data_IF_735448948888
#
_entry.id   IF_735448948888
#
_cell.length_a   1.000
_cell.length_b   1.000
_cell.length_c   1.000
_cell.angle_alpha   90.00
_cell.angle_beta   90.00
_cell.angle_gamma   90.00
#
_symmetry.space_group_name_H-M   'P 1'
#
loop_
_entity.id
_entity.type
_entity.pdbx_description
1 polymer ?
#
# COMPACT_ATOMS: atom_id res chain seq x y z
N UNK A 1 4.57 -18.63 9.03
CA UNK A 1 3.62 -18.29 8.35
C UNK A 1 3.54 -17.65 7.84
N UNK A 2 2.71 -17.30 6.47
CA UNK A 2 2.64 -16.28 5.61
C UNK A 2 0.85 -16.41 5.15
N UNK A 3 0.23 -15.00 5.42
CA UNK A 3 -0.54 -14.88 4.81
C UNK A 3 -1.10 -13.74 4.17
N UNK A 4 -2.26 -14.28 3.24
CA UNK A 4 -1.98 -13.32 1.41
C UNK A 4 -3.21 -12.62 1.72
N UNK A 5 -3.58 -11.53 0.80
CA UNK A 5 -4.78 -10.58 0.92
C UNK A 5 -4.29 -10.07 -0.93
N UNK A 6 -5.28 -9.96 -1.00
CA UNK A 6 -5.31 -8.98 -2.55
C UNK A 6 -6.40 -7.84 -2.52
N UNK A 7 -5.77 -6.71 -2.91
CA UNK A 7 -6.55 -5.76 -3.04
C UNK A 7 -6.72 -5.59 -4.53
N UNK A 8 -7.54 -5.09 -4.95
CA UNK A 8 -7.96 -4.29 -6.57
C UNK A 8 -8.27 -2.92 -6.42
N UNK A 9 -7.63 -1.84 -7.01
CA UNK A 9 -7.61 -0.55 -7.01
C UNK A 9 -7.16 -0.05 -8.93
N UNK A 10 -7.26 0.98 -9.02
CA UNK A 10 -7.40 1.53 -10.37
C UNK A 10 -6.53 2.71 -10.17
N UNK A 11 -5.56 3.16 -11.09
CA UNK A 11 -4.93 4.47 -11.51
C UNK A 11 -5.60 5.69 -11.31
N UNK A 12 -5.37 6.58 -11.38
CA UNK A 12 -5.93 8.16 -12.01
C UNK A 12 -4.62 9.13 -12.83
N UNK A 13 -5.56 9.88 -13.69
CA UNK A 13 -4.86 10.72 -14.81
C UNK A 13 -3.32 11.54 -13.82
N UNK A 14 -4.25 11.90 -12.46
CA UNK A 14 -3.39 12.88 -11.20
C UNK A 14 -2.77 12.80 -10.11
N UNK A 15 -2.22 11.16 -10.45
CA UNK A 15 -1.16 10.35 -9.86
C UNK A 15 0.45 10.76 -10.66
N UNK A 16 1.14 11.34 -9.15
CA UNK A 16 2.12 11.80 -9.26
C UNK A 16 3.14 10.62 -8.87
N UNK A 17 2.93 9.99 -7.81
CA UNK A 17 3.83 9.21 -7.17
C UNK A 17 5.51 10.08 -6.65
N UNK A 18 5.18 11.22 -6.06
CA UNK A 18 6.19 11.77 -6.17
C UNK A 18 6.82 11.76 -4.46
N UNK A 19 6.28 11.42 -3.64
CA UNK A 19 6.45 11.75 -1.95
C UNK A 19 7.55 10.81 -1.58
N UNK A 20 8.46 11.25 -0.38
CA UNK A 20 9.96 10.92 -0.20
C UNK A 20 9.92 9.82 0.83
N UNK A 21 8.75 10.24 1.32
CA UNK A 21 8.48 9.04 2.55
C UNK A 21 7.50 7.80 2.59
N UNK A 22 6.53 8.21 1.79
CA UNK A 22 5.06 7.50 1.81
C UNK A 22 4.52 6.99 0.62
N UNK A 23 3.74 6.19 0.43
CA UNK A 23 3.29 5.67 -0.72
C UNK A 23 1.38 5.28 0.15
N UNK A 24 0.22 5.56 -0.83
CA UNK A 24 -0.86 5.30 0.04
C UNK A 24 -1.75 4.95 -1.65
N UNK A 25 -2.64 3.90 -0.71
CA UNK A 25 -3.68 3.04 -1.67
C UNK A 25 -5.01 3.57 -0.90
N UNK A 26 -5.89 4.29 -1.65
CA UNK A 26 -7.49 4.68 -0.88
C UNK A 26 -8.75 4.15 -1.78
N UNK A 27 -10.05 4.00 -1.10
CA UNK A 27 -11.27 3.46 -1.33
C UNK A 27 -11.63 4.53 -1.71
N UNK A 28 -11.38 6.09 -1.93
CA UNK A 28 -11.81 7.15 -2.37
C UNK A 28 -11.31 7.11 -4.25
N UNK A 29 -12.61 8.02 -5.28
CA UNK A 29 -12.33 7.63 -5.96
C UNK A 29 -11.23 9.13 -6.84
N UNK A 30 -11.61 10.31 -6.10
CA UNK A 30 -11.16 11.11 -6.29
C UNK A 30 -10.00 11.70 -5.86
N UNK A 31 -9.06 12.55 -6.45
CA UNK A 31 -7.51 12.85 -6.35
C UNK A 31 -7.18 14.03 -7.08
N UNK A 32 -6.84 14.46 -6.45
CA UNK A 32 -6.11 16.12 -6.65
C UNK A 32 -4.70 15.78 -6.90
N UNK A 33 -4.08 16.57 -7.86
CA UNK A 33 -2.44 17.10 -7.85
C UNK A 33 -1.46 17.13 -6.31
N UNK A 34 -2.61 17.70 -5.73
CA UNK A 34 -1.79 17.86 -3.87
C UNK A 34 -1.35 16.27 -3.29
N UNK A 35 -2.19 15.26 -3.64
CA UNK A 35 -2.36 13.91 -3.25
C UNK A 35 -0.97 13.47 -3.74
N UNK A 36 0.62 13.69 -3.53
CA UNK A 36 1.52 13.02 -4.23
C UNK A 36 2.08 11.46 -3.68
N UNK A 37 1.42 11.44 -2.57
CA UNK A 37 1.44 9.84 -2.21
C UNK A 37 0.76 9.07 -2.48
N UNK A 38 -0.17 9.43 -3.23
CA UNK A 38 -1.79 8.33 -3.47
C UNK A 38 -1.23 7.90 -4.91
N UNK A 39 -1.10 6.41 -4.65
CA UNK A 39 -0.69 5.43 -6.06
C UNK A 39 -1.79 5.14 -6.84
N UNK A 40 -2.60 4.56 -5.77
CA UNK A 40 -3.85 3.85 -6.51
C UNK A 40 -5.29 4.70 -5.37
N UNK A 41 -6.41 4.39 -6.56
CA UNK A 41 -7.94 4.79 -6.06
C UNK A 41 -8.77 3.79 -6.12
N UNK A 42 -10.07 4.11 -5.94
CA UNK A 42 -11.23 3.34 -5.78
C UNK A 42 -10.62 1.90 -5.22
N UNK A 43 -9.72 1.61 -4.06
CA UNK A 43 -9.91 0.33 -3.89
C UNK A 43 -10.68 -0.27 -2.96
N UNK A 44 -10.84 -1.43 -3.17
CA UNK A 44 -11.57 -2.50 -2.71
C UNK A 44 -11.63 -2.50 -0.86
N UNK A 45 -10.70 -2.64 -0.89
CA UNK A 45 -10.04 -2.89 0.55
C UNK A 45 -9.48 -1.74 1.75
N UNK A 46 -9.43 -0.69 2.54
CA UNK A 46 -9.00 0.07 3.62
C UNK A 46 -8.13 -0.98 4.74
N UNK A 47 -7.59 -0.30 5.85
CA UNK A 47 -6.82 -1.48 6.78
C UNK A 47 -7.82 -1.80 7.39
N UNK A 48 -8.66 -1.69 7.97
CA UNK A 48 -10.29 -1.76 8.66
C UNK A 48 -10.53 -3.31 7.76
N UNK A 49 -10.83 -3.69 6.57
CA UNK A 49 -11.07 -4.36 5.73
C UNK A 49 -10.41 -5.96 5.45
N UNK A 50 -8.87 -5.37 6.47
CA UNK A 50 -8.11 -7.08 6.21
C UNK A 50 -8.45 -7.78 7.24
N UNK A 51 -8.32 -9.76 6.80
CA UNK A 51 -8.86 -10.26 7.50
C UNK A 51 -8.26 -10.23 9.10
N UNK A 52 -9.28 -10.50 9.99
CA UNK A 52 -8.11 -10.62 11.86
C UNK A 52 -6.98 -11.42 11.95
N UNK A 53 -7.01 -12.42 10.80
CA UNK A 53 -6.19 -13.13 11.08
C UNK A 53 -4.80 -12.57 10.16
N UNK A 54 -4.98 -11.54 9.16
CA UNK A 54 -3.54 -10.46 8.53
C UNK A 54 -3.62 -9.87 9.59
N UNK A 55 -4.47 -8.91 10.06
CA UNK A 55 -4.02 -7.52 10.93
C UNK A 55 -3.24 -8.47 12.08
N UNK A 56 -3.61 -9.67 12.72
CA UNK A 56 -2.70 -10.30 13.91
C UNK A 56 -1.10 -10.28 13.48
N UNK A 57 -1.19 -10.98 12.53
CA UNK A 57 0.29 -11.40 11.90
C UNK A 57 0.80 -10.21 11.45
N UNK A 58 0.35 -8.91 10.91
CA UNK A 58 1.14 -7.47 10.90
C UNK A 58 1.33 -6.92 12.36
N UNK A 59 0.38 -7.03 13.34
CA UNK A 59 0.70 -6.83 14.61
C UNK A 59 1.47 -7.17 14.78
N UNK A 60 2.55 -8.46 14.70
CA UNK A 60 3.30 -9.43 15.36
C UNK A 60 5.01 -8.63 15.62
N UNK A 61 5.97 -8.63 16.73
CA UNK A 61 7.12 -8.44 16.47
C UNK A 61 7.47 -8.97 15.11
N UNK A 62 8.39 -8.10 14.63
CA UNK A 62 9.40 -9.36 13.76
C UNK A 62 8.81 -9.39 12.20
N UNK A 63 6.90 -9.15 11.94
CA UNK A 63 6.60 -9.48 11.21
C UNK A 63 7.60 -8.51 9.64
N UNK A 64 7.24 -9.05 8.58
CA UNK A 64 7.93 -8.74 7.50
C UNK A 64 6.47 -8.27 6.45
N UNK A 65 6.56 -7.57 5.63
CA UNK A 65 5.13 -7.85 5.06
C UNK A 65 5.74 -7.29 3.17
N UNK A 66 5.43 -7.63 2.41
CA UNK A 66 5.76 -8.14 1.21
C UNK A 66 4.39 -7.99 0.51
N UNK A 67 4.83 -6.52 -0.35
CA UNK A 67 3.73 -5.80 -1.44
C UNK A 67 4.26 -5.80 -2.64
N UNK A 68 3.21 -7.06 -3.52
CA UNK A 68 3.56 -6.94 -5.22
C UNK A 68 2.19 -6.33 -5.94
N UNK A 69 2.61 -5.08 -6.79
CA UNK A 69 2.31 -4.36 -7.27
C UNK A 69 2.13 -4.77 -8.41
N UNK A 70 1.17 -4.68 -9.47
CA UNK A 70 0.87 -5.03 -11.08
C UNK A 70 -0.28 -3.93 -11.61
N UNK A 71 0.04 -3.80 -12.90
CA UNK A 71 -0.96 -2.79 -13.66
C UNK A 71 -0.20 -3.34 -15.06
N UNK A 72 -1.39 -3.78 -16.34
CA UNK A 72 -1.25 -3.92 -17.28
C UNK A 72 0.61 -4.26 -17.73
N UNK A 73 0.85 -5.05 -16.87
CA UNK A 73 2.01 -6.33 -17.33
C UNK A 73 3.14 -5.84 -16.62
N UNK A 74 3.08 -4.32 -15.86
CA UNK A 74 4.23 -4.05 -15.31
C UNK A 74 4.05 -4.26 -13.63
N UNK A 75 5.39 -4.97 -12.79
CA UNK A 75 5.31 -4.84 -11.26
C UNK A 75 6.28 -4.45 -10.86
N UNK A 76 6.36 -4.24 -9.61
CA UNK A 76 6.72 -3.79 -8.67
C UNK A 76 6.61 -4.47 -7.38
N UNK A 77 7.89 -4.60 -6.24
CA UNK A 77 7.91 -5.04 -5.18
C UNK A 77 8.34 -4.31 -4.00
N UNK A 78 7.56 -4.05 -3.21
CA UNK A 78 8.00 -3.38 -1.60
C UNK A 78 7.93 -4.44 -0.65
N UNK A 79 9.01 -4.40 0.19
CA UNK A 79 8.88 -5.23 1.63
C UNK A 79 8.88 -4.17 2.61
N UNK A 80 8.42 -4.03 3.74
CA UNK A 80 8.49 -3.62 4.68
C UNK A 80 8.56 -4.18 6.33
N UNK A 81 8.04 -3.64 7.41
CA UNK A 81 7.53 -4.36 8.71
C UNK A 81 6.54 -4.09 9.24
N UNK A 82 5.88 -5.13 9.97
CA UNK A 82 4.48 -5.33 10.53
C UNK A 82 5.10 -4.20 11.82
N UNK A 83 4.18 -3.94 12.74
CA UNK A 83 4.57 -3.25 13.78
C UNK A 83 3.55 -3.54 14.83
N UNK A 84 3.63 -3.98 16.07
CA UNK A 84 2.65 -3.88 17.22
C UNK A 84 1.67 -2.86 17.53
N UNK A 85 2.15 -1.51 17.51
CA UNK A 85 1.20 -0.32 17.37
C UNK A 85 0.81 -0.45 16.01
N UNK A 86 0.64 -1.05 15.01
CA UNK A 86 -0.97 -0.62 14.11
C UNK A 86 -2.03 -1.16 14.41
N UNK A 87 -3.06 0.25 14.25
CA UNK A 87 -4.02 -0.30 14.62
C UNK A 87 -4.82 -0.81 13.55
N UNK A 88 -4.94 -0.40 12.39
CA UNK A 88 -4.80 -1.13 10.88
C UNK A 88 -6.70 -0.84 11.46
N UNK A 89 -7.18 0.52 11.51
CA UNK A 89 -8.61 1.29 11.80
C UNK A 89 -9.20 1.64 10.52
N UNK A 90 -8.41 2.27 9.87
CA UNK A 90 -8.98 2.83 8.93
C UNK A 90 -9.93 2.72 7.94
N UNK A 91 -10.92 3.08 7.12
CA UNK A 91 -11.86 2.04 6.51
C UNK A 91 -11.80 2.14 4.51
N UNK A 92 -10.78 3.29 4.84
CA UNK A 92 -10.60 3.88 3.17
C UNK A 92 -9.38 3.33 2.74
N UNK A 93 -8.32 4.08 3.71
CA UNK A 93 -6.74 4.15 3.42
C UNK A 93 -5.74 3.32 3.70
N UNK A 94 -4.65 2.63 3.43
CA UNK A 94 -3.16 2.08 3.86
C UNK A 94 -2.28 2.89 3.07
N UNK A 95 -1.51 3.21 4.19
CA UNK A 95 -0.24 4.19 3.68
C UNK A 95 1.12 3.26 4.34
N UNK A 96 1.73 2.83 3.34
CA UNK A 96 2.90 2.39 3.54
C UNK A 96 4.39 3.86 3.89
N UNK A 97 5.00 3.65 4.96
CA UNK A 97 5.85 4.27 6.14
C UNK A 97 7.80 4.21 5.74
N UNK A 98 8.22 4.50 5.14
CA UNK A 98 10.04 4.37 5.31
C UNK A 98 10.12 4.64 6.80
N UNK A 99 9.19 5.68 7.34
CA UNK A 99 9.90 5.85 8.89
C UNK A 99 8.46 4.55 9.72
N UNK A 100 9.02 4.94 10.93
CA UNK A 100 8.26 4.08 11.76
C UNK A 100 6.79 3.99 12.63
N UNK A 101 6.44 5.56 12.31
CA UNK A 101 5.73 6.44 12.19
C UNK A 101 4.36 4.90 12.19
N UNK A 102 3.16 5.41 13.30
CA UNK A 102 1.72 4.37 12.96
C UNK A 102 0.95 5.63 12.86
N UNK A 103 -0.31 4.82 12.67
CA UNK A 103 -1.69 5.45 13.01
C UNK A 103 -2.83 4.41 12.12
N UNK A 104 -3.53 4.83 12.08
CA UNK A 104 -4.96 4.14 12.07
C UNK A 104 -5.15 3.52 10.80
N UNK A 105 -4.42 4.09 9.89
CA UNK A 105 -4.06 4.26 8.31
C UNK A 105 -2.66 3.17 7.75
N UNK A 106 -2.11 3.66 8.67
CA UNK A 106 0.00 2.85 8.10
C UNK A 106 -0.74 1.37 8.73
N UNK A 107 -0.24 1.09 7.22
CA UNK A 107 -0.37 -0.84 6.93
C UNK A 107 1.08 -1.49 7.15
N UNK A 108 2.27 -0.80 6.95
CA UNK A 108 3.80 -1.20 7.11
C UNK A 108 4.35 0.25 7.44
N UNK A 109 5.63 -0.18 8.44
CA UNK A 109 6.62 0.61 8.36
C UNK A 109 7.46 0.03 7.77
N UNK A 110 9.20 1.42 7.79
CA UNK A 110 10.28 0.99 7.30
C UNK A 110 10.61 0.06 6.13
N UNK A 111 9.46 0.97 5.22
CA UNK A 111 9.24 0.84 3.91
C UNK A 111 10.85 0.83 3.04
N UNK A 112 11.13 0.28 2.35
CA UNK A 112 12.27 -0.14 1.40
C UNK A 112 11.99 0.70 0.55
N UNK A 113 10.77 1.26 -0.20
CA UNK A 113 10.41 2.26 -0.94
C UNK A 113 8.68 2.98 -0.76
N UNK A 114 9.12 4.25 -1.12
CA UNK A 114 8.17 5.65 -0.82
C UNK A 114 7.96 5.52 -2.41
N UNK A 115 6.70 6.78 -2.80
CA UNK A 115 6.38 6.66 -3.97
C UNK A 115 7.38 7.31 -4.90
N UNK A 116 8.34 8.09 -4.43
CA UNK A 116 8.63 8.79 -5.85
C UNK A 116 10.08 7.37 -6.07
N UNK A 117 10.11 6.22 -5.32
CA UNK A 117 11.38 5.34 -5.86
C UNK A 117 10.30 3.93 -6.24
N UNK A 118 9.22 4.39 -6.53
CA UNK A 118 8.30 3.06 -7.80
C UNK A 118 8.66 3.45 -8.99
N UNK A 119 9.03 2.24 -9.47
CA UNK A 119 9.02 2.05 -10.96
C UNK A 119 8.32 3.35 -11.82
N UNK A 120 8.97 4.29 -12.59
CA UNK A 120 8.03 5.24 -13.49
C UNK A 120 7.34 4.42 -14.64
N UNK A 121 7.78 3.21 -15.09
CA UNK A 121 6.90 2.60 -15.68
C UNK A 121 5.12 1.99 -15.24
N UNK A 122 5.24 1.98 -14.07
CA UNK A 122 4.14 1.77 -13.45
C UNK A 122 3.73 2.53 -13.17
N UNK A 123 4.03 4.27 -12.78
CA UNK A 123 3.39 4.94 -12.74
C UNK A 123 3.11 5.62 -14.04
N UNK A 124 3.78 5.64 -15.25
CA UNK A 124 3.07 5.61 -16.24
C UNK A 124 1.33 4.79 -16.83
N UNK A 125 1.52 3.49 -16.25
CA UNK A 125 0.59 2.87 -16.32
C UNK A 125 -0.67 3.27 -15.65
N UNK A 126 -0.56 3.60 -14.86
CA UNK A 126 -1.21 4.15 -13.64
C UNK A 126 -2.24 5.15 -13.91
N UNK A 127 -1.08 6.16 -14.67
CA UNK A 127 -1.92 7.48 -14.90
C UNK A 127 -2.69 7.40 -16.27
N UNK A 128 -2.92 6.31 -16.67
CA UNK A 128 -3.84 5.94 -17.94
C UNK A 128 -5.02 5.85 -17.30
N UNK A 129 -5.16 5.68 -16.34
CA UNK A 129 -6.41 4.72 -15.20
C UNK A 129 -6.64 3.62 -15.27
N UNK A 130 -5.56 2.59 -15.78
CA UNK A 130 -5.89 0.98 -15.24
C UNK A 130 -5.78 0.48 -14.25
N UNK A 131 -6.39 -0.81 -14.51
CA UNK A 131 -6.84 -1.58 -13.06
C UNK A 131 -5.22 -2.06 -11.95
N UNK A 132 -4.95 -1.83 -11.33
CA UNK A 132 -3.95 -2.65 -10.74
C UNK A 132 -4.17 -3.41 -9.38
N UNK A 133 -3.78 -4.81 -8.99
CA UNK A 133 -3.74 -5.63 -8.57
C UNK A 133 -2.57 -5.16 -7.58
N UNK A 134 -2.94 -5.13 -6.29
CA UNK A 134 -1.69 -5.29 -5.14
C UNK A 134 -2.21 -6.28 -4.50
N UNK A 135 -0.73 -7.42 -4.31
CA UNK A 135 -1.00 -8.43 -3.35
C UNK A 135 -0.04 -7.99 -2.23
N UNK A 136 -0.61 -8.74 -1.39
CA UNK A 136 0.05 -8.16 0.30
C UNK A 136 0.57 -9.77 1.13
N UNK A 137 2.10 -9.91 1.13
CA UNK A 137 1.62 -11.23 2.09
C UNK A 137 2.80 -11.03 3.27
N UNK A 138 1.92 -10.91 4.46
CA UNK A 138 2.52 -10.85 5.60
C UNK A 138 3.50 -12.11 6.21
N UNK A 139 4.71 -12.54 6.41
CA UNK A 139 5.59 -13.22 7.25
C UNK A 139 5.94 -13.00 8.38
N UNK A 140 5.36 -14.62 8.92
CA UNK A 140 5.77 -14.24 10.99
C UNK A 140 6.60 -15.83 10.88
N UNK A 141 7.50 -15.65 12.09
CA UNK A 141 8.32 -16.46 12.92
C UNK A 141 7.01 -17.68 12.67
#
# INVERSE_FOLDING_TARGET
MEITEVIRCRGHPNIQSLHKSTFEITKEEELTLSGDCIIGVGADKGCADLSDDFKRALQTPGAELITVFSANGVTAMVTAKGAEGLSLTDPDDMVWRKSSFVCGRTIATAADAAACDLPRELIEELKKGVEMTVTLSVRTE
#
